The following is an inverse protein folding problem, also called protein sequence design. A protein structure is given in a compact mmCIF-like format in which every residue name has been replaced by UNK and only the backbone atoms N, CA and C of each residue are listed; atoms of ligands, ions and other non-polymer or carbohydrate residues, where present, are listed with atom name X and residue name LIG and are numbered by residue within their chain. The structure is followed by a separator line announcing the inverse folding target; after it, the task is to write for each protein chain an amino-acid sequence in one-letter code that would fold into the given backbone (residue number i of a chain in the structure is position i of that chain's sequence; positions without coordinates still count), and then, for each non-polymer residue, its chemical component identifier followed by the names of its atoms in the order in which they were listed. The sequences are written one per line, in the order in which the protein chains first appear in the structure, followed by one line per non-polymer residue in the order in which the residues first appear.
data_IF_204260427935
#
_entry.id   IF_204260427935
#
_cell.length_a   1.000
_cell.length_b   1.000
_cell.length_c   1.000
_cell.angle_alpha   90.00
_cell.angle_beta   90.00
_cell.angle_gamma   90.00
#
_symmetry.space_group_name_H-M   'P 1'
#
loop_
_entity.id
_entity.type
_entity.pdbx_description
1 polymer ?
#
# COMPACT_ATOMS: atom_id res chain seq x y z
N UNK A 1 19.55 -16.75 -2.06
CA UNK A 1 19.28 -15.58 -0.99
C UNK A 1 18.27 -13.90 -1.55
N UNK A 2 17.23 -13.89 -1.51
CA UNK A 2 16.88 -12.60 -1.49
C UNK A 2 17.28 -11.70 -0.92
N UNK A 3 18.18 -10.42 -1.28
CA UNK A 3 18.12 -9.88 -0.28
C UNK A 3 17.03 -8.93 -0.26
N UNK A 4 16.54 -8.35 1.00
CA UNK A 4 15.44 -7.25 1.13
C UNK A 4 16.32 -6.19 1.78
N UNK A 5 16.57 -5.06 1.20
CA UNK A 5 16.68 -3.81 2.20
C UNK A 5 15.35 -3.24 2.90
N UNK A 6 15.28 -3.13 4.18
CA UNK A 6 14.25 -3.11 5.27
C UNK A 6 15.18 -1.99 6.17
N UNK A 7 14.52 -0.76 6.59
CA UNK A 7 15.14 0.48 7.94
C UNK A 7 14.53 -1.01 8.88
N UNK A 8 15.63 -0.70 10.06
CA UNK A 8 15.19 -1.82 11.27
C UNK A 8 15.73 -0.42 12.22
N UNK A 9 14.33 0.00 12.90
CA UNK A 9 14.81 1.00 14.16
C UNK A 9 15.70 0.66 14.92
N UNK A 10 15.05 -0.67 15.60
CA UNK A 10 15.89 -1.28 16.60
C UNK A 10 16.37 -2.51 16.45
N UNK A 11 17.50 -3.40 16.84
CA UNK A 11 17.89 -4.55 16.85
C UNK A 11 17.59 -5.30 18.23
N UNK A 12 16.92 -6.39 18.07
CA UNK A 12 17.09 -6.87 19.60
C UNK A 12 17.55 -8.74 19.56
N UNK A 13 17.43 -9.00 20.77
CA UNK A 13 18.72 -10.44 20.88
C UNK A 13 17.64 -11.43 21.16
N UNK A 14 16.71 -10.80 21.58
CA UNK A 14 14.86 -11.78 21.55
C UNK A 14 14.10 -11.75 20.61
N UNK A 15 13.09 -13.10 20.28
CA UNK A 15 12.21 -12.87 19.19
C UNK A 15 10.52 -11.88 19.80
N UNK A 16 10.85 -11.71 20.92
CA UNK A 16 9.62 -10.83 21.79
C UNK A 16 9.87 -9.73 21.88
N UNK A 17 11.06 -9.04 20.94
CA UNK A 17 11.62 -7.60 21.05
C UNK A 17 11.31 -6.69 21.92
N UNK A 18 12.09 -7.24 23.25
CA UNK A 18 12.23 -6.81 24.97
C UNK A 18 13.50 -6.57 25.03
N UNK A 19 14.48 -7.13 24.64
CA UNK A 19 15.59 -6.97 24.68
C UNK A 19 16.78 -6.00 24.06
N UNK A 20 16.87 -5.29 23.62
CA UNK A 20 17.29 -4.24 22.70
C UNK A 20 19.19 -4.71 22.49
N UNK A 21 19.73 -4.82 21.21
CA UNK A 21 20.57 -5.25 20.77
C UNK A 21 22.00 -3.76 21.59
N UNK A 22 22.50 -4.01 22.31
CA UNK A 22 23.74 -3.19 22.65
C UNK A 22 24.99 -3.98 22.42
N UNK A 23 25.59 -4.80 21.33
CA UNK A 23 26.05 -5.33 21.48
C UNK A 23 27.52 -4.78 19.82
N UNK A 24 28.44 -5.48 19.95
CA UNK A 24 28.67 -5.57 18.35
C UNK A 24 28.92 -6.31 17.60
N UNK A 25 28.97 -5.89 16.15
CA UNK A 25 28.86 -6.77 14.99
C UNK A 25 30.43 -6.45 14.09
N UNK A 26 30.95 -7.47 14.14
CA UNK A 26 32.24 -7.57 13.97
C UNK A 26 32.52 -8.98 12.70
N UNK A 27 33.94 -8.75 11.81
CA UNK A 27 33.86 -9.54 10.91
C UNK A 27 34.19 -10.69 11.72
N UNK A 28 33.83 -11.78 11.28
CA UNK A 28 33.98 -13.31 12.03
C UNK A 28 35.90 -13.76 11.74
N UNK A 29 36.28 -14.00 12.78
CA UNK A 29 37.99 -14.09 13.22
C UNK A 29 38.09 -15.28 11.79
N UNK A 30 36.69 -16.09 11.71
CA UNK A 30 37.21 -17.52 11.27
C UNK A 30 36.91 -16.93 9.38
N UNK A 31 37.62 -17.87 8.79
CA UNK A 31 36.96 -17.16 7.07
C UNK A 31 36.48 -18.53 6.53
N UNK A 32 35.41 -18.36 6.19
CA UNK A 32 34.91 -19.89 5.45
C UNK A 32 36.33 -20.05 4.23
N UNK A 33 35.89 -21.81 4.05
CA UNK A 33 36.70 -21.82 2.66
C UNK A 33 36.64 -21.07 1.12
N UNK A 34 35.39 -20.39 1.16
CA UNK A 34 35.24 -19.35 -0.45
C UNK A 34 36.18 -18.32 0.08
N UNK A 35 37.37 -18.02 1.11
CA UNK A 35 37.90 -16.79 1.40
C UNK A 35 36.93 -15.65 1.80
N UNK A 36 35.90 -15.54 2.29
CA UNK A 36 34.87 -15.14 2.68
C UNK A 36 34.99 -14.78 3.97
N UNK A 37 35.11 -13.55 5.05
CA UNK A 37 34.13 -13.28 6.34
C UNK A 37 33.57 -13.39 6.63
N UNK A 38 32.27 -14.46 7.37
CA UNK A 38 31.04 -13.76 7.81
C UNK A 38 31.03 -12.78 8.88
N UNK A 39 29.67 -12.40 9.27
CA UNK A 39 29.76 -11.36 9.88
C UNK A 39 29.35 -12.17 11.68
N UNK A 40 29.92 -11.91 12.64
CA UNK A 40 29.84 -12.61 13.86
C UNK A 40 29.16 -11.31 14.40
N UNK A 41 27.52 -11.68 15.28
CA UNK A 41 27.31 -10.98 16.75
C UNK A 41 27.83 -10.80 17.73
N UNK A 42 28.03 -10.09 18.59
CA UNK A 42 28.59 -10.76 20.43
C UNK A 42 27.32 -9.30 20.96
N UNK A 43 26.84 -10.14 21.90
CA UNK A 43 26.12 -9.23 23.04
C UNK A 43 27.22 -8.40 23.97
N UNK A 44 26.80 -7.50 24.94
CA UNK A 44 27.15 -6.82 25.49
C UNK A 44 28.25 -8.04 26.42
N UNK A 45 27.67 -8.67 27.00
CA UNK A 45 28.93 -9.69 27.41
C UNK A 45 29.49 -10.57 26.85
N UNK A 46 29.98 -10.26 25.56
CA UNK A 46 30.65 -11.01 24.13
C UNK A 46 30.16 -12.40 24.56
N UNK A 47 29.40 -12.93 24.44
CA UNK A 47 28.64 -14.23 23.71
C UNK A 47 27.85 -13.87 22.26
N UNK A 48 28.17 -14.63 21.78
CA UNK A 48 28.27 -15.05 19.99
C UNK A 48 26.68 -14.97 20.11
N UNK A 49 25.70 -14.52 19.30
CA UNK A 49 24.60 -14.20 18.81
C UNK A 49 24.11 -15.03 16.98
N UNK A 50 23.79 -16.13 17.38
CA UNK A 50 23.55 -16.36 16.12
C UNK A 50 22.46 -15.78 15.34
N UNK A 51 21.40 -15.25 15.88
CA UNK A 51 20.43 -14.45 15.43
C UNK A 51 20.54 -12.72 15.74
N UNK A 52 20.04 -12.40 15.08
CA UNK A 52 19.30 -10.77 15.58
C UNK A 52 17.74 -10.57 15.08
N UNK A 53 16.79 -10.05 15.76
CA UNK A 53 15.79 -9.52 15.41
C UNK A 53 15.77 -8.36 14.97
N UNK A 54 15.00 -8.01 14.10
CA UNK A 54 14.37 -6.69 13.89
C UNK A 54 12.82 -6.21 13.52
N UNK A 55 12.62 -5.14 14.04
CA UNK A 55 11.29 -4.26 13.56
C UNK A 55 11.25 -4.43 12.56
N UNK A 56 10.61 -5.12 11.42
CA UNK A 56 10.86 -4.22 9.95
C UNK A 56 9.03 -3.51 10.16
N UNK A 57 8.81 -2.35 9.62
CA UNK A 57 7.69 -1.84 9.48
C UNK A 57 6.78 -2.24 8.74
N UNK A 58 6.08 -2.86 8.75
CA UNK A 58 5.13 -3.73 7.94
C UNK A 58 3.80 -2.50 7.25
N UNK A 59 3.58 -2.35 5.80
CA UNK A 59 2.69 -0.76 5.91
C UNK A 59 1.63 -1.83 4.88
N UNK A 60 0.06 -0.93 5.03
CA UNK A 60 -0.46 -1.34 3.89
C UNK A 60 -1.00 -2.95 4.33
N UNK A 61 -1.42 -3.91 3.25
CA UNK A 61 -2.04 -5.35 3.50
C UNK A 61 -0.87 -6.05 4.45
N UNK A 62 0.23 -5.66 3.71
CA UNK A 62 1.27 -7.36 4.91
C UNK A 62 0.77 -6.77 5.89
N UNK A 63 0.78 -5.11 6.63
CA UNK A 63 0.81 -5.29 8.14
C UNK A 63 -0.63 -5.62 8.54
N UNK A 64 -2.00 -5.41 7.87
CA UNK A 64 -3.39 -6.28 7.99
C UNK A 64 -3.32 -7.57 8.06
N UNK A 65 -2.57 -7.53 7.30
CA UNK A 65 -2.90 -8.96 6.91
C UNK A 65 -1.84 -9.98 8.04
N UNK A 66 -0.94 -9.44 8.35
CA UNK A 66 -0.15 -9.91 9.88
C UNK A 66 -1.05 -9.82 11.25
N UNK A 67 -1.62 -8.50 10.91
CA UNK A 67 -2.30 -8.37 12.08
C UNK A 67 -4.03 -9.47 12.50
N UNK A 68 -4.18 -9.45 11.29
CA UNK A 68 -5.54 -10.44 11.38
C UNK A 68 -4.95 -11.90 11.48
N UNK A 69 -3.84 -12.43 11.16
CA UNK A 69 -3.27 -13.57 11.35
C UNK A 69 -2.60 -13.57 12.91
N UNK A 70 -2.68 -12.99 13.47
CA UNK A 70 -2.43 -13.35 15.00
C UNK A 70 -3.37 -12.57 15.90
N UNK A 71 -4.14 -11.59 15.69
CA UNK A 71 -5.61 -11.38 16.09
C UNK A 71 -6.70 -12.53 15.98
N UNK A 72 -6.57 -13.28 14.93
CA UNK A 72 -7.95 -13.76 14.82
C UNK A 72 -7.34 -15.66 15.08
N UNK A 73 -6.46 -15.88 15.33
CA UNK A 73 -5.26 -17.16 15.64
C UNK A 73 -6.58 -17.95 16.87
N UNK A 74 -7.05 -16.94 17.77
CA UNK A 74 -7.56 -18.01 18.55
C UNK A 74 -9.13 -18.71 18.44
N UNK A 75 -9.71 -17.74 17.28
CA UNK A 75 -10.80 -18.41 16.45
C UNK A 75 -10.90 -18.96 15.47
N UNK A 76 -9.66 -18.57 14.55
CA UNK A 76 -9.61 -19.43 13.26
C UNK A 76 -8.26 -19.50 12.53
N UNK A 77 -8.28 -19.80 12.47
CA UNK A 77 -6.63 -20.03 11.46
C UNK A 77 -6.54 -19.02 10.26
N UNK A 78 -5.22 -18.94 9.73
CA UNK A 78 -5.25 -18.21 8.43
C UNK A 78 -6.34 -16.77 8.14
N UNK A 79 -6.15 -16.28 9.10
CA UNK A 79 -6.77 -14.37 9.30
C UNK A 79 -5.85 -13.88 8.01
N UNK A 80 -4.57 -13.78 7.74
CA UNK A 80 -4.47 -13.25 6.74
C UNK A 80 -4.57 -13.26 5.11
N UNK A 81 -4.88 -15.13 5.02
CA UNK A 81 -5.52 -15.58 3.86
C UNK A 81 -6.82 -14.65 3.57
N UNK A 82 -8.04 -14.61 4.31
CA UNK A 82 -9.07 -13.36 4.40
C UNK A 82 -8.39 -12.04 3.89
N UNK A 83 -7.91 -11.50 5.07
CA UNK A 83 -7.57 -9.97 4.05
C UNK A 83 -6.84 -10.47 2.71
N UNK A 84 -6.31 -11.47 2.50
CA UNK A 84 -5.72 -11.32 1.28
C UNK A 84 -7.02 -11.32 -0.09
N UNK A 85 -7.86 -12.20 0.44
CA UNK A 85 -8.77 -12.26 -0.76
C UNK A 85 -9.45 -11.38 -0.45
N UNK A 86 -9.74 -10.31 0.66
CA UNK A 86 -10.39 -9.08 0.79
C UNK A 86 -9.93 -7.73 -0.10
N UNK A 87 -8.76 -7.81 -0.19
CA UNK A 87 -8.08 -6.56 -1.05
C UNK A 87 -7.99 -7.43 -2.01
N UNK A 88 -7.57 -8.49 -2.86
CA UNK A 88 -7.94 -8.57 -4.48
C UNK A 88 -9.45 -8.55 -4.54
N UNK A 89 -10.69 -8.72 -3.70
CA UNK A 89 -11.94 -8.21 -4.48
C UNK A 89 -11.93 -7.21 -3.93
N UNK A 90 -11.59 -6.53 -3.32
CA UNK A 90 -11.87 -4.84 -3.60
C UNK A 90 -10.91 -4.14 -4.35
N UNK A 91 -9.79 -4.90 -5.15
CA UNK A 91 -8.66 -4.04 -5.91
C UNK A 91 -9.46 -4.31 -7.71
N UNK A 92 -10.27 -5.58 -7.42
CA UNK A 92 -10.58 -5.84 -8.58
C UNK A 92 -12.08 -4.55 -8.70
N UNK A 93 -13.20 -4.57 -7.62
CA UNK A 93 -13.93 -3.71 -7.90
C UNK A 93 -13.61 -2.11 -8.18
N UNK A 94 -12.52 -1.97 -7.33
CA UNK A 94 -12.15 -0.60 -7.96
C UNK A 94 -11.30 -0.10 -9.27
N UNK A 95 -10.77 -0.81 -9.43
CA UNK A 95 -10.37 -1.28 -10.70
C UNK A 95 -11.47 -0.70 -11.81
N UNK A 96 -12.45 -1.72 -11.79
CA UNK A 96 -13.75 -1.46 -12.43
C UNK A 96 -14.09 -0.02 -12.51
N UNK A 97 -14.71 0.29 -11.04
CA UNK A 97 -15.15 1.84 -11.36
C UNK A 97 -14.06 2.73 -11.51
N UNK A 98 -13.33 2.58 -11.32
CA UNK A 98 -12.22 3.69 -12.11
C UNK A 98 -11.54 3.73 -13.62
N UNK A 99 -11.63 2.18 -14.36
CA UNK A 99 -11.88 2.41 -15.65
C UNK A 99 -12.78 3.04 -16.12
N UNK A 100 -14.29 2.82 -15.70
CA UNK A 100 -15.93 3.46 -15.81
C UNK A 100 -15.76 5.05 -16.05
N UNK A 101 -15.32 5.46 -14.81
CA UNK A 101 -14.94 6.64 -14.63
C UNK A 101 -14.34 7.31 -16.06
N UNK A 102 -13.07 6.90 -16.18
CA UNK A 102 -12.14 7.44 -16.69
C UNK A 102 -12.27 6.81 -18.42
N UNK A 103 -13.16 6.23 -18.68
CA UNK A 103 -13.91 5.90 -19.77
C UNK A 103 -15.05 7.35 -20.53
N UNK A 104 -15.43 7.02 -18.93
CA UNK A 104 -16.46 8.63 -19.19
C UNK A 104 -15.87 9.63 -19.59
N UNK A 105 -14.45 10.00 -19.02
CA UNK A 105 -14.45 11.38 -19.00
C UNK A 105 -13.11 11.51 -19.98
N UNK A 106 -12.68 10.54 -20.77
CA UNK A 106 -11.79 10.03 -21.86
C UNK A 106 -12.89 10.39 -23.09
N UNK A 107 -14.63 9.82 -23.02
CA UNK A 107 -15.03 10.03 -23.97
C UNK A 107 -15.45 11.82 -24.44
N UNK A 108 -15.50 12.11 -23.29
CA UNK A 108 -16.22 13.93 -22.85
C UNK A 108 -15.17 14.55 -23.83
N UNK A 109 -14.01 14.35 -23.31
CA UNK A 109 -13.00 15.18 -23.54
C UNK A 109 -12.40 15.21 -25.52
N UNK A 110 -12.28 13.67 -25.97
CA UNK A 110 -11.83 13.26 -27.38
C UNK A 110 -12.79 12.45 -27.59
N UNK A 111 -13.78 12.08 -27.52
CA UNK A 111 -15.10 11.71 -28.54
C UNK A 111 -15.37 10.06 -27.44
N UNK A 112 -16.04 9.21 -28.81
CA UNK A 112 -16.37 7.75 -28.50
C UNK A 112 -14.82 7.03 -28.89
N UNK A 113 -13.87 7.28 -30.09
CA UNK A 113 -12.86 6.61 -30.13
C UNK A 113 -11.88 6.36 -30.02
N UNK A 114 -11.63 7.47 -28.47
CA UNK A 114 -10.32 7.16 -27.30
C UNK A 114 -10.76 6.04 -26.15
N UNK A 115 -12.13 5.85 -26.14
CA UNK A 115 -12.38 4.74 -25.30
C UNK A 115 -11.63 3.91 -24.82
N UNK A 116 -11.04 2.94 -26.15
CA UNK A 116 -10.62 2.09 -26.57
C UNK A 116 -9.15 1.93 -26.32
N UNK A 117 -8.54 3.22 -26.56
CA UNK A 117 -6.86 3.46 -26.00
C UNK A 117 -6.82 3.70 -24.82
N UNK A 118 -7.97 4.75 -24.10
CA UNK A 118 -8.08 4.85 -22.95
C UNK A 118 -7.62 3.20 -22.07
N UNK A 119 -8.17 2.23 -22.43
CA UNK A 119 -8.59 1.48 -21.24
C UNK A 119 -7.40 0.34 -21.97
N UNK A 120 -6.71 0.32 -23.11
CA UNK A 120 -5.40 -0.19 -23.05
C UNK A 120 -4.59 0.35 -22.43
N UNK A 121 -4.74 2.02 -22.38
CA UNK A 121 -3.51 3.09 -21.33
C UNK A 121 -3.71 2.29 -19.52
N UNK A 122 -5.38 1.78 -19.36
CA UNK A 122 -5.87 1.80 -18.16
C UNK A 122 -4.99 0.11 -17.56
N UNK A 123 -5.13 -0.71 -18.55
CA UNK A 123 -4.65 -2.18 -18.21
C UNK A 123 -2.72 -2.01 -17.87
N UNK A 124 -2.04 -1.18 -19.05
CA UNK A 124 -0.89 -1.21 -18.83
C UNK A 124 -0.77 -0.66 -17.40
N UNK A 125 -1.41 0.75 -16.99
CA UNK A 125 -1.11 0.84 -15.88
C UNK A 125 -1.40 0.56 -14.61
N UNK A 126 -1.73 -0.83 -14.61
CA UNK A 126 -1.84 -2.22 -13.49
C UNK A 126 -0.54 -2.72 -13.63
N UNK A 127 0.12 -2.51 -14.86
CA UNK A 127 1.55 -3.44 -14.53
C UNK A 127 2.30 -2.21 -13.74
N UNK A 128 2.23 -1.11 -14.64
CA UNK A 128 3.22 -0.29 -13.85
C UNK A 128 3.32 0.29 -12.33
N UNK A 129 1.75 0.13 -11.60
CA UNK A 129 1.26 0.27 -10.68
C UNK A 129 1.76 -1.35 -9.80
N UNK A 130 2.33 -2.51 -10.44
CA UNK A 130 3.17 -3.28 -10.13
C UNK A 130 4.00 -3.28 -9.45
N UNK A 131 5.18 -2.51 -10.23
CA UNK A 131 6.85 -2.80 -10.51
C UNK A 131 6.95 -1.41 -9.61
N UNK A 132 6.22 -0.60 -9.47
CA UNK A 132 6.35 0.42 -8.78
C UNK A 132 6.64 0.79 -7.26
N UNK A 133 7.70 1.04 -6.77
CA UNK A 133 6.92 1.80 -4.82
C UNK A 133 5.74 1.87 -4.27
N UNK A 134 5.28 1.12 -3.23
CA UNK A 134 4.22 1.80 -2.80
C UNK A 134 3.99 3.32 -2.56
N UNK A 135 5.16 3.91 -1.87
CA UNK A 135 5.10 5.16 -1.32
C UNK A 135 5.11 6.13 -2.90
N UNK A 136 5.77 6.06 -4.05
CA UNK A 136 4.91 6.66 -4.98
C UNK A 136 4.25 6.52 -6.07
N UNK A 137 3.76 5.55 -5.72
CA UNK A 137 1.93 5.53 -6.03
C UNK A 137 1.59 5.69 -5.29
N UNK A 138 1.22 5.72 -4.07
CA UNK A 138 0.47 7.23 -3.22
C UNK A 138 0.93 7.94 -3.41
N UNK A 139 1.78 8.83 -3.36
CA UNK A 139 2.29 10.41 -3.46
C UNK A 139 1.63 10.58 -4.97
N UNK A 140 1.85 9.78 -5.93
CA UNK A 140 1.34 10.06 -7.90
C UNK A 140 0.00 10.57 -7.08
N UNK A 141 -1.26 9.01 -6.26
CA UNK A 141 -2.14 9.40 -6.56
C UNK A 141 -2.73 10.07 -5.58
N UNK A 142 -1.90 10.99 -4.05
CA UNK A 142 -2.84 12.34 -3.73
C UNK A 142 -2.48 13.42 -4.56
N UNK A 143 -1.59 13.57 -5.45
CA UNK A 143 -1.47 14.64 -6.09
C UNK A 143 -2.55 14.56 -7.19
N UNK A 144 -2.82 13.89 -7.99
CA UNK A 144 -4.05 13.38 -8.96
C UNK A 144 -5.05 13.62 -8.27
N UNK A 145 -5.90 12.93 -7.49
CA UNK A 145 -6.47 13.08 -6.16
C UNK A 145 -7.26 14.46 -5.87
N UNK A 146 -6.09 14.96 -5.83
CA UNK A 146 -6.33 16.88 -5.20
C UNK A 146 -5.98 17.69 -6.26
N UNK A 147 -6.09 17.38 -7.51
CA UNK A 147 -5.96 18.33 -8.77
C UNK A 147 -7.54 17.58 -9.27
N UNK A 148 -7.90 16.68 -9.60
CA UNK A 148 -9.52 16.10 -9.62
C UNK A 148 -10.19 17.62 -8.25
N UNK A 149 -9.72 16.91 -7.07
CA UNK A 149 -11.12 17.32 -6.11
C UNK A 149 -11.03 19.18 -6.21
N UNK A 150 -9.80 20.07 -6.32
CA UNK A 150 -9.38 20.68 -6.81
C UNK A 150 -10.72 21.93 -7.80
N UNK A 151 -10.36 21.30 -8.82
CA UNK A 151 -11.44 21.60 -9.78
C UNK A 151 -12.68 21.36 -9.82
N UNK A 152 -13.50 20.47 -9.21
CA UNK A 152 -14.55 19.77 -9.16
C UNK A 152 -15.14 20.72 -8.02
N UNK A 153 -14.37 21.31 -6.78
CA UNK A 153 -14.75 22.06 -5.99
C UNK A 153 -15.19 23.33 -6.26
N UNK A 154 -14.79 24.24 -6.99
CA UNK A 154 -14.38 25.50 -8.07
C UNK A 154 -16.37 25.37 -8.69
N UNK A 155 -16.07 23.91 -9.24
CA UNK A 155 -17.18 24.04 -10.18
C UNK A 155 -18.51 23.80 -9.57
N UNK A 156 -18.59 22.94 -8.52
CA UNK A 156 -19.65 22.99 -7.46
C UNK A 156 -19.79 24.32 -6.27
N UNK A 157 -18.64 24.97 -6.47
CA UNK A 157 -19.16 26.29 -5.81
C UNK A 157 -20.16 27.20 -6.60
N UNK A 158 -19.70 27.20 -7.63
CA UNK A 158 -20.44 27.86 -8.78
C UNK A 158 -21.97 27.63 -8.66
N UNK A 159 -21.87 25.99 -9.17
CA UNK A 159 -23.35 25.69 -9.10
C UNK A 159 -24.09 25.63 -7.83
N UNK A 160 -23.69 25.95 -6.85
CA UNK A 160 -24.62 25.88 -5.62
C UNK A 160 -25.58 26.17 -5.89
N UNK A 161 -26.09 27.40 -6.15
CA UNK A 161 -27.48 28.19 -6.48
C UNK A 161 -27.88 28.18 -7.30
N UNK A 162 -27.36 26.57 -8.37
CA UNK A 162 -28.02 25.98 -9.48
C UNK A 162 -29.07 24.90 -8.77
N UNK A 163 -27.85 24.16 -8.10
CA UNK A 163 -28.37 22.85 -7.20
C UNK A 163 -29.36 23.25 -6.31
N UNK A 164 -28.99 24.01 -5.39
CA UNK A 164 -30.40 24.58 -4.29
C UNK A 164 -31.90 24.32 -5.40
N UNK A 165 -31.98 25.71 -6.61
CA UNK A 165 -33.19 25.17 -6.78
C UNK A 165 -33.57 24.53 -7.40
N UNK A 166 -32.85 23.49 -7.69
CA UNK A 166 -33.28 21.96 -8.57
C UNK A 166 -33.60 21.54 -7.20
N UNK A 167 -33.26 21.08 -6.28
CA UNK A 167 -33.34 20.88 -4.83
C UNK A 167 -34.80 21.03 -4.24
N UNK A 168 -34.74 22.33 -4.26
CA UNK A 168 -35.71 23.12 -3.60
C UNK A 168 -37.21 22.41 -4.43
N UNK A 169 -37.32 22.67 -5.87
CA UNK A 169 -38.20 22.20 -6.89
C UNK A 169 -38.38 21.23 -6.58
N UNK A 170 -37.33 19.62 -6.59
CA UNK A 170 -37.62 18.58 -6.75
C UNK A 170 -38.70 18.41 -5.03
N UNK A 171 -38.87 18.81 -3.74
CA UNK A 171 -39.65 18.75 -2.52
C UNK A 171 -40.47 19.34 -2.86
N UNK A 172 -40.69 20.55 -3.45
CA UNK A 172 -41.82 20.92 -3.71
C UNK A 172 -42.88 20.42 -4.37
N UNK A 173 -42.35 19.34 -5.50
CA UNK A 173 -43.53 18.28 -5.86
C UNK A 173 -42.64 16.75 -6.26
N UNK A 174 -43.40 16.25 -5.16
CA UNK A 174 -42.71 14.69 -4.67
C UNK A 174 -43.31 13.82 -5.71
N UNK A 175 -44.31 13.94 -6.72
CA UNK A 175 -45.38 13.33 -7.13
C UNK A 175 -44.93 13.63 -9.10
N UNK A 176 -43.69 13.75 -9.38
CA UNK A 176 -43.23 13.49 -10.53
C UNK A 176 -41.71 12.92 -10.53
#
# INVERSE_FOLDING_TARGET
MTHYEAPVDTMFTDEAYTTPFNGRIELSPRQNEDGYRGVAVYSSDNTQLSNLHGGVVQNGAPLTAAAFERGLAPIIPGGGFLVTFAVLLFAISTSISWSYYGDRAAQYLFGFESIFWYRLAFVGMHFFGAVVTLTTIWAFGDVMLGLMAFFNIIALFALSGVAYRITKKYFENPDV
#
